data_IF_906454553122
#
_entry.id   IF_906454553122
#
_cell.length_a   1.000
_cell.length_b   1.000
_cell.length_c   1.000
_cell.angle_alpha   90.00
_cell.angle_beta   90.00
_cell.angle_gamma   90.00
#
_symmetry.space_group_name_H-M   'P 1'
#
loop_
_entity.id
_entity.type
_entity.pdbx_description
1 polymer ?
#
# COMPACT_ATOMS: atom_id res chain seq x y z
N UNK A 1 -2.45 4.45 -14.21
CA UNK A 1 -2.49 3.96 -13.32
C UNK A 1 -2.62 5.37 -12.26
N UNK A 2 -2.71 5.50 -11.32
CA UNK A 2 -2.70 6.70 -9.96
C UNK A 2 -1.81 6.55 -9.50
N UNK A 3 -1.42 7.49 -8.81
CA UNK A 3 -0.67 7.73 -7.56
C UNK A 3 -1.15 8.97 -6.44
N UNK A 4 -1.72 8.74 -5.63
CA UNK A 4 -2.48 9.19 -4.48
C UNK A 4 -1.85 9.53 -3.15
N UNK A 5 -2.12 10.80 -2.46
CA UNK A 5 -1.89 10.78 -1.29
C UNK A 5 -3.03 10.13 -0.60
N UNK A 6 -2.17 9.62 0.27
CA UNK A 6 -3.46 8.69 1.06
C UNK A 6 -2.90 8.92 2.78
N UNK A 7 -3.94 9.72 3.04
CA UNK A 7 -3.91 9.29 4.84
C UNK A 7 -4.47 8.43 5.41
N UNK A 8 -3.08 7.51 5.67
CA UNK A 8 -3.77 6.47 6.33
C UNK A 8 -3.91 6.28 7.72
N UNK A 9 -3.00 7.31 8.64
CA UNK A 9 -3.31 7.30 10.23
C UNK A 9 -2.86 6.43 11.11
N UNK A 10 -3.41 5.81 12.02
CA UNK A 10 -3.24 4.61 12.46
C UNK A 10 -3.49 3.39 11.83
N UNK A 11 -3.00 2.81 10.95
CA UNK A 11 -3.29 1.37 10.73
C UNK A 11 -4.08 0.37 11.83
N UNK A 12 -4.97 -0.55 10.81
CA UNK A 12 -5.19 -2.27 11.43
C UNK A 12 -4.29 -3.25 10.74
N UNK A 13 -3.64 -3.97 11.39
CA UNK A 13 -2.59 -5.05 10.50
C UNK A 13 -3.78 -5.64 10.07
N UNK A 14 -3.77 -6.77 9.10
CA UNK A 14 -4.54 -8.22 8.84
C UNK A 14 -3.07 -8.83 8.08
N UNK A 15 -3.45 -10.43 8.12
CA UNK A 15 -2.46 -11.06 6.77
C UNK A 15 -3.19 -11.69 6.37
N UNK A 16 -4.71 -11.96 6.51
CA UNK A 16 -5.46 -13.25 5.87
C UNK A 16 -7.06 -11.85 5.55
N UNK A 17 -7.33 -12.65 4.77
CA UNK A 17 -8.79 -11.74 3.73
C UNK A 17 -10.11 -11.60 4.82
N UNK A 18 -10.24 -10.48 5.56
CA UNK A 18 -11.22 -9.80 6.41
C UNK A 18 -12.32 -9.21 5.58
N UNK A 19 -13.70 -9.63 5.02
CA UNK A 19 -14.82 -8.88 5.20
C UNK A 19 -14.79 -7.31 6.27
N UNK A 20 -14.53 -6.31 5.48
CA UNK A 20 -14.93 -4.68 6.75
C UNK A 20 -15.63 -3.94 5.82
N UNK A 21 -16.41 -3.18 6.61
CA UNK A 21 -16.79 -1.71 6.18
C UNK A 21 -15.98 -0.92 6.93
N UNK A 22 -15.86 -0.92 8.14
CA UNK A 22 -14.71 -0.09 8.65
C UNK A 22 -13.56 -0.30 9.60
N UNK A 23 -13.13 0.29 9.89
CA UNK A 23 -11.61 -0.44 10.71
C UNK A 23 -12.28 -0.25 12.16
N UNK A 24 -11.66 -1.05 13.58
CA UNK A 24 -11.85 -0.81 14.56
C UNK A 24 -11.61 0.24 15.42
N UNK A 25 -12.21 0.72 16.54
CA UNK A 25 -12.09 1.60 17.08
C UNK A 25 -11.09 2.44 17.08
N UNK A 26 -10.40 3.38 16.99
CA UNK A 26 -8.89 4.55 17.12
C UNK A 26 -8.19 4.70 15.93
N UNK A 27 -8.61 3.23 14.83
CA UNK A 27 -8.03 3.04 14.17
C UNK A 27 -8.43 4.04 12.51
N UNK A 28 -7.60 4.19 11.09
CA UNK A 28 -8.42 5.33 10.29
C UNK A 28 -8.31 4.07 8.72
N UNK A 29 -7.42 3.19 8.85
CA UNK A 29 -7.28 2.49 7.66
C UNK A 29 -7.04 1.39 8.23
N UNK A 30 -6.64 0.24 6.98
CA UNK A 30 -6.23 -1.16 6.74
C UNK A 30 -5.40 -1.19 6.60
N UNK A 31 -4.04 -2.25 6.60
CA UNK A 31 -3.03 -2.43 6.18
C UNK A 31 -2.75 -3.93 6.27
N UNK A 32 -2.69 -4.67 5.26
CA UNK A 32 -2.66 -6.17 4.33
C UNK A 32 -1.49 -6.36 4.41
N UNK A 33 -0.72 -7.41 5.76
CA UNK A 33 0.69 -7.81 5.26
C UNK A 33 1.04 -8.65 4.57
N UNK A 34 1.63 -8.19 3.18
CA UNK A 34 2.58 -9.27 2.37
C UNK A 34 3.93 -9.84 2.66
N UNK A 35 4.07 -11.01 2.05
CA UNK A 35 5.46 -11.55 2.13
C UNK A 35 6.54 -10.90 1.78
N UNK A 36 5.96 -9.74 0.78
CA UNK A 36 7.29 -8.70 -0.02
C UNK A 36 6.59 -7.18 0.88
N UNK A 37 7.65 -6.26 0.81
CA UNK A 37 7.65 -5.14 1.37
C UNK A 37 8.88 -4.39 0.44
N UNK A 38 8.65 -2.80 0.08
CA UNK A 38 9.64 -2.40 -0.09
C UNK A 38 10.36 -1.74 1.14
N UNK A 39 11.71 -1.44 0.68
CA UNK A 39 12.89 -1.50 1.97
C UNK A 39 13.04 -0.07 2.36
N UNK A 40 12.68 -0.16 3.17
CA UNK A 40 12.12 1.39 4.54
C UNK A 40 13.25 2.19 4.28
N UNK A 41 14.35 2.10 3.78
CA UNK A 41 15.73 2.83 4.08
C UNK A 41 15.80 3.53 2.79
N UNK A 42 15.30 2.75 1.76
CA UNK A 42 15.22 3.62 0.43
C UNK A 42 13.46 4.48 0.30
N UNK A 43 12.62 4.93 1.27
CA UNK A 43 12.15 5.58 1.44
C UNK A 43 12.17 6.75 1.18
N UNK A 44 11.64 7.56 0.41
CA UNK A 44 11.75 9.04 -0.15
C UNK A 44 10.41 9.79 0.71
N UNK A 45 10.80 11.14 1.19
CA UNK A 45 9.48 12.08 1.41
C UNK A 45 9.91 13.16 -0.04
N UNK A 46 8.46 13.07 -0.30
CA UNK A 46 8.03 13.73 -0.96
C UNK A 46 6.75 15.19 -0.93
N UNK A 47 7.76 16.06 -0.90
CA UNK A 47 7.30 17.39 -0.03
C UNK A 47 7.94 17.43 1.65
N UNK A 48 7.67 17.80 2.14
CA UNK A 48 7.89 17.71 3.44
C UNK A 48 6.85 16.47 4.44
N UNK A 49 5.99 15.81 4.32
CA UNK A 49 5.06 15.47 4.95
C UNK A 49 4.76 14.35 4.11
N UNK A 50 5.03 13.90 2.71
CA UNK A 50 4.50 12.70 2.08
C UNK A 50 5.44 11.40 1.87
N UNK A 51 5.26 10.10 2.81
CA UNK A 51 6.09 9.15 2.55
C UNK A 51 6.11 8.60 1.41
N UNK A 52 6.70 8.76 0.57
CA UNK A 52 6.75 7.59 -0.98
C UNK A 52 7.79 6.60 -0.82
N UNK A 53 6.72 4.74 -0.71
CA UNK A 53 7.39 3.66 -0.22
C UNK A 53 8.65 3.49 -1.80
N UNK A 54 9.16 3.61 -2.24
CA UNK A 54 9.83 3.60 -3.80
C UNK A 54 10.89 2.88 -3.37
N UNK A 55 11.32 2.43 -2.24
CA UNK A 55 12.67 0.90 -2.02
C UNK A 55 12.10 -0.25 -3.11
N UNK A 56 13.63 -0.79 -3.19
CA UNK A 56 12.86 -2.40 -4.08
C UNK A 56 12.60 -3.31 -3.31
N UNK A 57 12.05 -4.16 -3.77
CA UNK A 57 11.13 -5.47 -3.12
C UNK A 57 11.96 -6.67 -2.21
N UNK A 58 12.26 -6.43 -1.16
CA UNK A 58 12.72 -7.53 0.23
C UNK A 58 11.52 -7.92 0.84
N UNK A 59 11.77 -9.42 1.45
CA UNK A 59 11.08 -10.11 2.24
C UNK A 59 10.63 -9.35 3.71
N UNK A 60 8.85 -9.39 4.01
CA UNK A 60 8.76 -8.30 5.06
C UNK A 60 9.01 -9.45 6.34
N UNK A 61 9.63 -10.51 6.22
CA UNK A 61 9.32 -11.35 7.78
C UNK A 61 8.17 -11.93 7.95
N UNK A 62 7.57 -11.73 7.25
CA UNK A 62 5.75 -12.10 7.84
C UNK A 62 5.60 -13.33 7.50
N UNK A 63 5.27 -14.21 8.52
CA UNK A 63 4.75 -15.76 8.41
C UNK A 63 3.36 -15.77 8.71
N UNK A 64 2.68 -17.07 7.98
CA UNK A 64 1.25 -17.21 7.30
C UNK A 64 0.71 -15.97 6.98
N UNK A 65 0.67 -15.36 5.94
CA UNK A 65 -0.13 -14.10 5.19
C UNK A 65 -0.48 -14.53 4.01
N UNK A 66 -1.77 -14.57 3.31
CA UNK A 66 -2.45 -14.48 2.33
C UNK A 66 -2.04 -14.15 1.26
N UNK A 67 -0.86 -12.91 1.55
CA UNK A 67 -0.78 -11.82 0.39
C UNK A 67 0.66 -11.59 0.21
N UNK A 68 0.71 -11.43 -1.33
CA UNK A 68 1.89 -11.55 -2.00
C UNK A 68 2.74 -10.18 -1.38
N UNK A 69 2.00 -8.96 -1.86
CA UNK A 69 2.35 -7.67 -1.38
C UNK A 69 1.81 -7.30 -0.69
N UNK A 70 2.06 -5.74 0.25
CA UNK A 70 1.32 -5.01 0.96
C UNK A 70 0.07 -4.42 0.60
N UNK A 71 -1.07 -4.35 0.85
CA UNK A 71 -2.46 -3.65 0.52
C UNK A 71 -2.79 -2.48 1.27
N UNK A 72 -3.27 -1.24 1.29
CA UNK A 72 -3.15 0.05 1.95
C UNK A 72 -4.72 0.09 1.43
N UNK A 73 -6.09 -0.07 2.59
CA UNK A 73 -7.41 0.65 2.28
C UNK A 73 -7.78 1.43 2.98
N UNK A 74 -8.46 2.43 2.53
CA UNK A 74 -9.08 3.36 3.94
C UNK A 74 -10.27 3.30 3.14
N UNK A 75 -11.40 3.37 4.24
CA UNK A 75 -13.01 3.43 4.22
C UNK A 75 -13.68 4.92 4.05
N UNK A 76 -13.15 5.93 3.84
CA UNK A 76 -13.47 7.30 3.68
C UNK A 76 -12.79 8.01 2.45
N UNK A 77 -13.55 8.27 1.58
CA UNK A 77 -13.17 9.08 0.12
C UNK A 77 -12.46 10.59 0.73
N UNK A 78 -12.87 10.92 1.38
CA UNK A 78 -11.82 12.01 1.96
C UNK A 78 -10.46 11.86 2.31
N UNK A 79 -10.17 10.36 2.66
CA UNK A 79 -8.61 9.99 2.08
C UNK A 79 -7.86 9.99 1.46
N UNK A 80 -8.38 10.39 0.54
CA UNK A 80 -7.77 10.12 -1.18
C UNK A 80 -7.51 11.74 -1.65
N UNK A 81 -6.49 11.94 -1.83
CA UNK A 81 -5.85 12.79 -2.82
C UNK A 81 -5.39 12.29 -4.02
N UNK A 82 -6.33 12.47 -5.31
CA UNK A 82 -5.05 12.09 -6.68
C UNK A 82 -4.69 12.92 -7.05
N UNK A 83 -2.72 12.51 -6.94
CA UNK A 83 -1.39 13.52 -7.60
C UNK A 83 -1.50 13.55 -8.84
N UNK A 84 -1.23 11.99 -9.52
CA UNK A 84 -1.07 11.69 -10.64
C UNK A 84 -1.74 10.62 -11.35
N UNK A 85 -1.74 11.07 -12.74
CA UNK A 85 -2.80 9.74 -13.51
C UNK A 85 -1.11 9.68 -14.18
N UNK A 86 -0.78 8.69 -14.18
CA UNK A 86 0.32 7.70 -15.48
C UNK A 86 -0.54 7.13 -16.42
N UNK A 87 0.08 7.56 -17.48
CA UNK A 87 0.01 6.88 -19.09
C UNK A 87 1.09 5.89 -18.68
N UNK A 88 0.59 4.50 -18.45
CA UNK A 88 1.79 3.54 -19.09
C UNK A 88 1.86 2.70 -20.03
N UNK A 89 2.66 2.23 -20.98
CA UNK A 89 2.78 1.35 -22.04
C UNK A 89 3.24 0.02 -21.39
N UNK A 90 2.17 -1.20 -21.46
CA UNK A 90 2.33 -2.46 -21.43
C UNK A 90 3.69 -3.45 -22.40
N UNK A 91 4.50 -3.39 -22.30
CA UNK A 91 5.49 -4.19 -22.94
C UNK A 91 5.81 -5.74 -22.96
N UNK A 92 4.58 -6.50 -23.18
CA UNK A 92 4.76 -7.75 -23.23
C UNK A 92 5.50 -8.54 -23.86
N UNK A 93 5.83 -8.89 -23.41
CA UNK A 93 6.75 -10.61 -23.91
C UNK A 93 5.92 -11.64 -24.65
N UNK A 94 5.54 -12.05 -25.66
CA UNK A 94 4.60 -13.26 -25.71
C UNK A 94 5.00 -14.06 -25.17
N UNK A 95 4.42 -15.63 -24.57
CA UNK A 95 4.91 -16.92 -24.33
C UNK A 95 5.44 -17.68 -25.79
N UNK A 96 6.80 -17.81 -26.01
CA UNK A 96 7.17 -19.05 -26.79
C UNK A 96 6.94 -20.04 -25.83
#
# INVERSE_FOLDING_TARGET
MLLSEVALGEMYQLKAAQYMEKPPAGKHSTKGLGKVKPLEEEFQVWGDQVTVPCGHPVPSGITRTDLMYNEYIVYDTSQVNLRFLLKVKFNQKGRR
#
